data_IF_727485566324
#
_entry.id   IF_727485566324
#
_cell.length_a   1.000
_cell.length_b   1.000
_cell.length_c   1.000
_cell.angle_alpha   90.00
_cell.angle_beta   90.00
_cell.angle_gamma   90.00
#
_symmetry.space_group_name_H-M   'P 1'
#
loop_
_entity.id
_entity.type
_entity.pdbx_description
1 polymer ?
#
# COMPACT_ATOMS: atom_id res chain seq x y z
N UNK A 1 -14.72 5.00 1.32
CA UNK A 1 -13.91 4.46 0.30
C UNK A 1 -12.09 4.53 1.07
N UNK A 2 -11.25 3.81 2.00
CA UNK A 2 -10.14 4.25 2.13
C UNK A 2 -9.11 3.93 1.16
N UNK A 3 -7.84 4.50 1.74
CA UNK A 3 -6.95 4.29 0.07
C UNK A 3 -5.80 3.86 0.93
N UNK A 4 -4.98 2.41 0.41
CA UNK A 4 -3.93 2.03 0.48
C UNK A 4 -2.85 2.60 0.08
N UNK A 5 -1.55 2.82 0.53
CA UNK A 5 -0.45 3.61 -0.04
C UNK A 5 0.76 2.61 0.77
N UNK A 6 1.38 2.10 -0.25
CA UNK A 6 2.74 1.32 -0.13
C UNK A 6 3.58 2.37 -1.00
N UNK A 7 5.02 2.03 0.19
CA UNK A 7 6.71 1.84 -0.70
C UNK A 7 6.73 1.22 -1.71
N UNK A 8 7.98 1.18 -2.57
CA UNK A 8 7.67 0.38 -3.96
C UNK A 8 8.95 0.57 -3.41
N UNK A 9 10.02 0.59 -2.87
CA UNK A 9 11.27 0.00 -2.40
C UNK A 9 12.03 -1.38 -1.74
N UNK A 10 11.01 -2.55 -2.06
CA UNK A 10 11.73 -3.81 -2.01
C UNK A 10 12.72 -4.49 -2.78
N UNK A 11 13.37 -4.37 -1.95
CA UNK A 11 14.49 -5.49 -2.77
C UNK A 11 14.36 -6.81 -1.80
N UNK A 12 14.07 -7.76 -2.51
CA UNK A 12 14.12 -9.41 -1.27
C UNK A 12 15.41 -9.40 -2.22
N UNK A 13 16.25 -10.02 -1.18
CA UNK A 13 17.76 -10.89 -1.67
C UNK A 13 17.37 -11.93 -1.22
N UNK A 14 16.89 -12.86 -1.81
CA UNK A 14 17.27 -14.30 -1.61
C UNK A 14 18.25 -14.99 -1.92
N UNK A 15 19.03 -15.79 -1.10
CA UNK A 15 20.16 -16.97 -1.44
C UNK A 15 20.23 -18.47 -0.68
N UNK A 16 20.37 -19.45 -0.86
CA UNK A 16 20.54 -20.22 -0.23
C UNK A 16 21.91 -20.80 0.40
N UNK A 17 22.51 -20.53 1.64
CA UNK A 17 23.07 -20.29 2.11
C UNK A 17 23.88 -21.48 2.28
N UNK A 18 22.99 -22.79 2.47
CA UNK A 18 23.58 -24.28 2.42
C UNK A 18 22.10 -25.15 1.92
N UNK A 19 22.91 -26.41 0.99
CA UNK A 19 21.57 -27.18 0.83
C UNK A 19 20.14 -27.12 1.76
N UNK A 20 19.26 -26.86 1.37
CA UNK A 20 18.19 -26.62 2.13
C UNK A 20 17.79 -25.60 2.95
N UNK A 21 18.62 -24.62 2.94
CA UNK A 21 18.86 -23.49 4.17
C UNK A 21 18.42 -21.96 2.90
N UNK A 22 17.64 -21.81 3.45
CA UNK A 22 17.78 -20.57 2.40
C UNK A 22 16.79 -19.19 3.10
N UNK A 23 17.90 -18.04 2.64
CA UNK A 23 17.36 -17.02 3.64
C UNK A 23 17.07 -15.81 2.80
N UNK A 24 16.12 -15.06 3.07
CA UNK A 24 15.10 -13.80 2.61
C UNK A 24 15.79 -12.47 3.22
N UNK A 25 16.00 -11.48 2.78
CA UNK A 25 16.55 -10.00 3.64
C UNK A 25 15.68 -9.25 3.19
N UNK A 26 15.17 -8.80 4.08
CA UNK A 26 13.84 -7.44 4.23
C UNK A 26 14.92 -6.24 4.33
N UNK A 27 15.34 -5.52 3.29
CA UNK A 27 15.59 -3.95 3.61
C UNK A 27 14.26 -3.25 3.52
N UNK A 28 14.89 -1.92 4.78
CA UNK A 28 13.90 -1.03 4.93
C UNK A 28 14.80 0.40 5.01
N UNK A 29 14.66 1.27 4.42
CA UNK A 29 15.25 2.38 4.18
C UNK A 29 14.50 3.87 4.78
N UNK A 30 15.21 4.47 5.55
CA UNK A 30 14.71 5.74 6.35
C UNK A 30 14.16 6.49 5.28
N UNK A 31 14.86 7.02 4.20
CA UNK A 31 14.36 7.92 2.83
C UNK A 31 13.31 7.32 2.13
N UNK A 32 13.21 6.38 1.93
CA UNK A 32 12.06 5.72 1.10
C UNK A 32 10.76 5.71 2.33
N UNK A 33 10.79 5.13 3.48
CA UNK A 33 9.95 5.16 4.44
C UNK A 33 9.17 7.05 5.22
N UNK A 34 10.37 7.88 5.11
CA UNK A 34 9.71 9.47 4.99
C UNK A 34 9.06 9.49 3.52
N UNK A 35 9.17 9.60 2.97
CA UNK A 35 8.85 9.68 1.54
C UNK A 35 7.47 9.38 1.25
N UNK A 36 7.20 7.61 1.37
CA UNK A 36 5.70 7.36 1.66
C UNK A 36 4.96 7.85 2.69
N UNK A 37 5.62 8.03 4.05
CA UNK A 37 4.75 8.79 5.38
C UNK A 37 4.70 10.41 4.95
N UNK A 38 5.39 10.91 4.38
CA UNK A 38 5.19 12.36 4.26
C UNK A 38 4.08 12.11 2.81
N UNK A 39 4.25 11.57 1.69
CA UNK A 39 2.96 11.33 0.73
C UNK A 39 1.22 10.96 1.21
N UNK A 40 1.64 9.88 2.11
CA UNK A 40 0.18 9.39 2.74
C UNK A 40 -0.35 10.99 3.41
N UNK A 41 0.16 11.43 4.05
CA UNK A 41 -0.47 12.63 4.71
C UNK A 41 -1.01 13.86 4.08
N UNK A 42 0.23 14.01 3.17
CA UNK A 42 -0.04 15.23 2.21
C UNK A 42 -1.50 14.97 1.08
N UNK A 43 -1.41 13.42 1.12
CA UNK A 43 -2.38 12.75 0.09
C UNK A 43 -4.26 12.95 1.04
N UNK A 44 -4.24 12.80 2.26
CA UNK A 44 -5.03 12.44 3.29
C UNK A 44 -5.73 14.09 3.39
N UNK A 45 -4.71 14.78 3.53
CA UNK A 45 -5.09 16.48 3.79
C UNK A 45 -6.03 16.55 2.14
N UNK A 46 -4.92 16.92 1.18
CA UNK A 46 -5.39 17.57 -0.01
C UNK A 46 -6.47 16.62 -0.48
N UNK A 47 -6.70 15.77 0.34
CA UNK A 47 -8.46 15.00 -0.64
C UNK A 47 -9.28 14.68 0.44
N UNK A 48 -9.10 15.84 1.20
CA UNK A 48 -9.98 15.86 2.55
C UNK A 48 -10.03 14.48 3.53
N UNK A 49 -9.35 13.95 4.07
CA UNK A 49 -9.23 12.70 4.83
C UNK A 49 -8.47 12.46 6.09
N UNK A 50 -9.44 12.28 7.21
CA UNK A 50 -9.00 12.99 8.64
C UNK A 50 -7.81 11.80 8.89
N UNK A 51 -7.67 10.64 8.97
CA UNK A 51 -7.24 9.75 9.63
C UNK A 51 -5.98 8.95 8.80
N UNK A 52 -4.50 8.96 9.03
CA UNK A 52 -3.73 7.79 8.63
C UNK A 52 -3.17 7.08 9.27
N UNK A 53 -3.43 5.80 8.90
CA UNK A 53 -3.05 4.47 9.66
C UNK A 53 -1.96 3.64 9.38
N UNK A 54 -1.02 3.99 9.92
CA UNK A 54 0.44 3.61 9.46
C UNK A 54 0.60 1.72 10.16
N UNK A 55 0.33 0.87 9.22
CA UNK A 55 0.39 0.02 9.06
C UNK A 55 1.72 -1.34 9.68
N UNK A 56 1.95 -1.61 10.41
CA UNK A 56 3.20 -2.67 10.83
C UNK A 56 3.09 -4.13 11.42
N UNK A 57 4.40 -5.02 11.97
CA UNK A 57 4.61 -5.82 12.49
C UNK A 57 5.69 -5.77 13.62
N UNK A 58 5.96 -4.35 13.87
CA UNK A 58 7.43 -3.95 14.86
C UNK A 58 7.22 -4.87 16.18
N UNK A 59 6.49 -5.69 16.13
CA UNK A 59 6.64 -6.97 17.51
C UNK A 59 7.25 -7.77 17.45
N UNK A 60 7.29 -8.17 15.88
CA UNK A 60 8.12 -9.34 15.72
C UNK A 60 9.42 -8.38 14.86
N UNK A 61 9.07 -7.84 13.23
CA UNK A 61 10.13 -6.61 13.15
C UNK A 61 10.77 -5.34 13.28
N UNK A 62 11.05 -5.57 14.79
CA UNK A 62 11.19 -4.56 15.31
C UNK A 62 12.05 -3.37 15.26
N UNK A 63 13.28 -3.98 14.38
CA UNK A 63 14.55 -2.94 13.63
C UNK A 63 13.58 -2.16 12.11
N UNK A 64 13.28 -3.42 11.59
CA UNK A 64 12.82 -2.60 10.15
C UNK A 64 11.59 -1.97 10.20
N UNK A 65 10.26 -2.48 11.46
CA UNK A 65 9.42 -1.52 11.05
C UNK A 65 9.31 -0.56 11.86
N UNK A 66 10.30 -1.10 13.29
CA UNK A 66 10.24 0.34 14.19
C UNK A 66 11.02 1.66 13.41
N UNK A 67 11.68 1.21 12.50
CA UNK A 67 12.64 2.62 11.63
C UNK A 67 11.36 2.98 10.58
N UNK A 68 10.55 2.37 10.31
CA UNK A 68 9.44 2.53 9.20
C UNK A 68 8.11 3.68 10.21
N UNK A 69 7.80 2.79 11.06
CA UNK A 69 7.28 3.69 12.27
C UNK A 69 8.13 5.26 12.69
N UNK A 70 8.86 5.09 12.94
CA UNK A 70 9.38 6.60 13.69
C UNK A 70 9.03 7.59 12.40
N UNK A 71 9.67 6.91 10.90
CA UNK A 71 9.27 8.46 9.95
C UNK A 71 8.06 8.57 9.81
N UNK A 72 7.04 7.55 9.69
CA UNK A 72 5.31 8.13 10.03
C UNK A 72 5.21 8.75 10.99
N UNK A 73 5.38 8.58 12.22
CA UNK A 73 5.57 9.77 13.46
C UNK A 73 6.11 11.11 13.31
N UNK A 74 7.07 11.25 12.74
CA UNK A 74 7.90 12.30 12.41
C UNK A 74 7.19 12.91 11.25
N UNK A 75 6.87 12.22 10.68
CA UNK A 75 5.79 13.49 9.27
C UNK A 75 4.57 13.13 9.84
N UNK A 76 3.90 12.89 10.89
CA UNK A 76 2.53 13.12 11.56
C UNK A 76 2.53 14.48 12.41
N UNK A 77 3.91 14.51 12.77
CA UNK A 77 4.22 16.19 13.30
C UNK A 77 3.98 17.25 12.65
N UNK A 78 4.07 17.31 11.53
CA UNK A 78 4.18 17.90 10.18
C UNK A 78 2.76 18.31 10.17
N UNK A 79 2.17 17.44 10.19
CA UNK A 79 0.15 17.28 9.51
C UNK A 79 -0.68 17.35 11.30
N UNK A 80 -0.61 18.49 12.03
CA UNK A 80 -1.79 18.11 13.10
C UNK A 80 -2.94 18.29 13.04
N UNK A 81 -3.60 18.33 11.70
CA UNK A 81 -5.00 18.27 10.76
C UNK A 81 -4.92 16.71 10.72
N UNK A 82 -4.29 15.79 10.18
CA UNK A 82 -4.24 14.46 10.39
C UNK A 82 -4.39 13.41 11.13
N UNK A 83 -5.72 13.17 12.02
CA UNK A 83 -5.25 12.12 13.23
C UNK A 83 -4.38 11.05 12.26
N UNK A 84 -2.95 10.71 13.24
CA UNK A 84 -2.38 9.40 12.74
C UNK A 84 -2.79 8.28 14.18
N UNK A 85 -2.43 7.13 13.90
CA UNK A 85 -2.95 6.32 14.75
C UNK A 85 -1.89 4.62 13.59
N UNK A 86 -1.63 3.56 14.95
CA UNK A 86 -0.67 2.32 14.14
C UNK A 86 -1.58 1.51 14.87
N UNK A 87 -0.91 0.66 14.04
CA UNK A 87 -1.97 -0.85 14.08
C UNK A 87 -0.96 -2.32 13.59
N UNK A 88 -1.22 -3.11 13.91
CA UNK A 88 -0.45 -4.24 13.79
C UNK A 88 -1.28 -4.96 12.50
N UNK A 89 -0.62 -5.31 11.72
CA UNK A 89 -0.87 -5.86 10.42
C UNK A 89 -2.28 -7.05 10.28
N UNK A 90 -2.03 -7.65 11.49
CA UNK A 90 -2.95 -9.32 11.74
C UNK A 90 -3.91 -8.35 12.06
N UNK A 91 -4.25 -7.32 13.15
CA UNK A 91 -5.13 -6.83 13.87
C UNK A 91 -6.16 -5.83 12.79
N UNK A 92 -5.17 -5.39 11.33
CA UNK A 92 -5.63 -4.50 10.10
C UNK A 92 -6.78 -5.34 9.42
N UNK A 93 -6.25 -7.01 9.09
CA UNK A 93 -6.64 -7.60 8.31
C UNK A 93 -8.13 -8.16 9.02
N UNK A 94 -7.50 -8.18 10.38
CA UNK A 94 -9.05 -9.25 11.31
C UNK A 94 -10.53 -8.28 11.43
N UNK A 95 -9.88 -6.85 11.01
CA UNK A 95 -11.32 -5.65 11.42
C UNK A 95 -11.41 -4.70 10.25
N UNK A 96 -10.28 -5.49 9.28
CA UNK A 96 -10.95 -5.23 7.87
C UNK A 96 -12.18 -5.71 6.84
N UNK A 97 -11.79 -7.37 7.22
CA UNK A 97 -13.16 -8.30 7.04
C UNK A 97 -14.60 -7.78 7.64
N UNK A 98 -14.32 -7.30 9.36
CA UNK A 98 -15.64 -7.52 10.22
C UNK A 98 -15.78 -5.93 9.57
N UNK A 99 -15.40 -4.96 9.67
CA UNK A 99 -15.90 -3.33 9.30
C UNK A 99 -14.73 -2.23 8.45
N UNK A 100 -14.71 -2.58 7.17
CA UNK A 100 -13.61 -1.65 6.49
C UNK A 100 -14.07 -0.42 6.95
N UNK A 101 -15.52 0.51 7.38
CA UNK A 101 -14.99 1.56 7.20
C UNK A 101 -14.37 2.20 8.55
N UNK A 102 -13.95 1.80 9.61
CA UNK A 102 -13.24 2.16 10.46
C UNK A 102 -11.60 2.79 9.55
N UNK A 103 -11.47 2.53 8.46
CA UNK A 103 -9.95 2.89 8.08
C UNK A 103 -10.40 4.06 6.72
N UNK A 104 -9.48 5.09 6.59
CA UNK A 104 -9.25 6.33 5.66
C UNK A 104 -8.65 5.99 4.84
N UNK A 105 -6.89 6.40 5.13
CA UNK A 105 -6.05 6.38 4.64
C UNK A 105 -5.11 5.19 5.17
N UNK A 106 -4.45 3.91 4.81
CA UNK A 106 -3.57 2.58 5.63
C UNK A 106 -2.34 3.26 4.66
N UNK A 107 -1.13 3.20 6.03
CA UNK A 107 0.55 3.45 4.88
C UNK A 107 1.08 2.26 5.44
N UNK A 108 1.63 1.51 4.70
CA UNK A 108 2.51 0.58 4.95
C UNK A 108 3.74 0.09 4.45
N UNK A 109 4.80 -0.75 4.90
CA UNK A 109 5.83 -1.38 3.89
C UNK A 109 5.63 -2.37 2.69
N UNK A 110 6.09 -2.15 1.37
CA UNK A 110 5.66 -2.52 0.54
C UNK A 110 4.82 -4.15 0.35
N UNK A 111 5.57 -5.29 0.87
CA UNK A 111 5.18 -6.43 1.32
C UNK A 111 3.86 -6.15 1.75
N UNK A 112 3.23 -5.62 2.98
CA UNK A 112 2.40 -5.49 3.87
C UNK A 112 1.10 -4.63 2.37
N UNK A 113 1.27 -3.86 1.50
CA UNK A 113 0.80 -3.24 0.90
C UNK A 113 0.28 -4.15 0.12
N UNK A 114 1.29 -5.29 -0.77
CA UNK A 114 0.87 -6.25 -1.78
C UNK A 114 -0.55 -6.81 -1.10
N UNK A 115 -0.02 -7.42 0.17
CA UNK A 115 -1.05 -8.48 0.58
C UNK A 115 -2.54 -7.80 0.85
N UNK A 116 -2.43 -6.63 1.99
CA UNK A 116 -3.74 -5.55 1.83
C UNK A 116 -4.70 -4.85 1.08
N UNK A 117 -3.69 -4.75 -0.26
CA UNK A 117 -4.11 -4.19 -1.28
C UNK A 117 -5.17 -5.23 -2.07
N UNK A 118 -4.93 -6.33 -1.81
CA UNK A 118 -5.77 -7.51 -2.83
C UNK A 118 -6.63 -8.02 -1.80
N UNK A 119 -6.54 -7.99 -0.65
CA UNK A 119 -7.50 -8.99 0.27
C UNK A 119 -8.80 -7.64 0.49
N UNK A 120 -8.37 -6.03 0.19
CA UNK A 120 -8.84 -5.38 -0.15
C UNK A 120 -9.35 -5.15 -1.24
N UNK A 121 -9.13 -5.45 -2.14
CA UNK A 121 -10.06 -5.90 -3.80
C UNK A 121 -11.19 -6.68 -4.07
N UNK A 122 -10.83 -7.73 -2.64
CA UNK A 122 -11.37 -8.91 -2.45
C UNK A 122 -12.96 -8.40 -1.78
N UNK A 123 -12.67 -7.27 -1.17
CA UNK A 123 -13.94 -7.01 -0.59
C UNK A 123 -14.90 -6.19 -1.21
N UNK A 124 -14.20 -5.48 -1.94
CA UNK A 124 -15.17 -5.00 -3.25
C UNK A 124 -15.37 -5.91 -4.91
N UNK A 125 -15.37 -6.57 -4.78
CA UNK A 125 -15.78 -7.87 -5.62
C UNK A 125 -15.05 -7.85 -6.96
N UNK A 126 -13.26 -7.67 -5.78
CA UNK A 126 -12.17 -8.49 -6.91
C UNK A 126 -11.29 -7.32 -7.83
N UNK A 127 -10.10 -8.06 -8.13
CA UNK A 127 -9.20 -7.46 -8.59
C UNK A 127 -9.51 -6.22 -9.94
N UNK A 128 -10.31 -7.26 -11.12
CA UNK A 128 -11.00 -6.44 -11.56
C UNK A 128 -11.75 -5.07 -11.97
N UNK A 129 -11.88 -4.82 -10.75
CA UNK A 129 -12.38 -3.26 -9.86
C UNK A 129 -11.45 -2.19 -9.56
N UNK A 130 -10.11 -2.68 -9.29
CA UNK A 130 -9.67 -2.40 -8.40
C UNK A 130 -8.45 -1.44 -9.25
N UNK A 131 -8.42 -0.23 -9.10
CA UNK A 131 -7.23 1.03 -10.12
C UNK A 131 -5.91 1.12 -8.85
N UNK A 132 -5.19 1.05 -9.40
CA UNK A 132 -3.98 1.67 -8.70
C UNK A 132 -3.13 2.81 -10.05
N UNK A 133 -2.15 3.64 -8.73
CA UNK A 133 -1.20 4.48 -9.27
C UNK A 133 0.21 4.40 -8.42
N UNK A 134 1.19 4.18 -9.29
CA UNK A 134 2.64 4.41 -8.71
C UNK A 134 3.26 6.14 -8.92
N UNK A 135 3.37 6.41 -7.86
CA UNK A 135 3.70 8.19 -8.05
C UNK A 135 4.85 8.17 -7.79
N UNK A 136 5.81 8.89 -8.37
CA UNK A 136 7.11 8.96 -7.79
C UNK A 136 7.31 10.42 -8.39
N UNK A 137 8.79 11.05 -8.01
CA UNK A 137 9.09 12.44 -7.83
C UNK A 137 9.38 13.27 -9.23
N UNK A 138 9.39 12.21 -10.19
CA UNK A 138 9.78 12.66 -12.26
C UNK A 138 8.67 12.13 -13.18
N UNK A 139 7.74 11.24 -12.25
CA UNK A 139 6.35 10.71 -12.85
C UNK A 139 5.66 9.86 -12.35
N UNK A 140 4.48 9.26 -12.85
CA UNK A 140 3.55 8.86 -12.28
C UNK A 140 3.04 7.59 -13.24
N UNK A 141 2.84 6.43 -12.99
CA UNK A 141 1.94 5.40 -14.26
C UNK A 141 0.90 4.97 -13.11
N UNK A 142 -0.03 4.89 -14.30
CA UNK A 142 -1.34 4.40 -13.76
C UNK A 142 -1.94 2.85 -14.26
N UNK A 143 -2.11 1.93 -13.67
CA UNK A 143 -2.56 0.76 -14.11
C UNK A 143 -3.43 0.04 -13.49
N UNK A 144 -3.99 -1.43 -13.80
CA UNK A 144 -5.43 -2.09 -13.29
C UNK A 144 -4.10 -2.54 -12.15
N UNK A 145 -4.34 -3.20 -11.14
CA UNK A 145 -4.04 -4.50 -10.11
C UNK A 145 -4.11 -5.49 -10.58
N UNK A 146 -4.96 -5.87 -11.36
CA UNK A 146 -5.13 -7.58 -12.34
C UNK A 146 -4.05 -7.82 -12.77
N UNK A 147 -3.62 -8.94 -12.71
CA UNK A 147 -2.85 -9.66 -13.69
C UNK A 147 -3.47 -9.80 -15.15
N UNK A 148 -2.19 -10.82 -16.11
CA UNK A 148 -2.59 -10.59 -17.15
C UNK A 148 -3.83 -11.70 -17.94
N UNK A 149 -4.59 -12.75 -17.16
CA UNK A 149 -5.27 -13.31 -17.51
C UNK A 149 -5.72 -13.99 -18.54
N UNK A 150 -4.27 -14.66 -18.98
CA UNK A 150 -4.41 -15.39 -20.42
C UNK A 150 -5.14 -16.35 -20.32
N UNK A 151 -6.20 -17.21 -19.79
CA UNK A 151 -7.48 -18.17 -20.12
C UNK A 151 -8.06 -17.06 -20.32
N UNK A 152 -8.63 -16.18 -20.60
CA UNK A 152 -9.63 -15.20 -21.58
C UNK A 152 -9.24 -14.18 -21.96
N UNK A 153 -7.79 -14.16 -22.01
CA UNK A 153 -7.19 -13.29 -23.64
C UNK A 153 -7.82 -13.41 -24.97
N UNK A 154 -8.35 -12.54 -25.70
CA UNK A 154 -8.87 -12.68 -27.05
C UNK A 154 -10.31 -13.39 -27.20
N UNK A 155 -11.01 -13.29 -26.30
CA UNK A 155 -12.39 -14.42 -25.62
C UNK A 155 -13.65 -13.16 -25.52
N UNK A 156 -12.96 -11.84 -25.80
CA UNK A 156 -13.90 -10.50 -25.09
C UNK A 156 -14.69 -10.77 -23.58
N UNK A 157 -14.09 -11.27 -22.51
CA UNK A 157 -14.98 -11.80 -21.57
C UNK A 157 -14.11 -10.30 -20.36
N UNK A 158 -13.14 -10.33 -20.76
CA UNK A 158 -12.24 -9.25 -19.86
C UNK A 158 -12.99 -7.75 -19.35
N UNK A 159 -13.11 -7.43 -18.00
CA UNK A 159 -13.57 -6.75 -17.62
C UNK A 159 -12.49 -5.24 -17.46
N UNK A 160 -12.84 -4.68 -18.18
CA UNK A 160 -11.86 -2.98 -18.89
C UNK A 160 -12.01 -2.36 -16.70
N UNK A 161 -12.75 -2.28 -16.53
CA UNK A 161 -13.09 -1.04 -15.17
C UNK A 161 -11.96 -0.62 -14.34
N UNK A 162 -11.80 -1.88 -14.10
CA UNK A 162 -9.94 -0.88 -13.43
C UNK A 162 -9.05 -0.32 -14.08
N UNK A 163 -8.81 -0.63 -15.63
CA UNK A 163 -7.94 -0.02 -16.16
C UNK A 163 -8.90 1.63 -16.59
N UNK A 164 -9.92 1.51 -16.45
CA UNK A 164 -10.94 2.88 -16.65
C UNK A 164 -10.86 3.64 -15.79
N UNK A 165 -10.89 3.20 -14.43
CA UNK A 165 -10.35 4.06 -13.57
C UNK A 165 -9.29 4.23 -12.93
N UNK A 166 -8.17 3.44 -13.54
CA UNK A 166 -6.89 4.34 -13.59
C UNK A 166 -6.79 5.04 -13.92
N UNK A 167 -7.19 5.19 -15.66
CA UNK A 167 -7.47 5.86 -16.55
C UNK A 167 -7.81 7.13 -16.07
N UNK A 168 -9.08 7.53 -15.30
CA UNK A 168 -9.92 8.30 -14.17
C UNK A 168 -8.14 9.07 -13.56
N UNK A 169 -7.84 8.50 -12.65
CA UNK A 169 -7.00 8.55 -11.78
C UNK A 169 -5.89 9.37 -12.46
N UNK A 170 -5.13 9.10 -13.59
CA UNK A 170 -4.42 9.56 -14.59
C UNK A 170 -4.96 11.23 -15.24
N UNK A 171 -5.95 11.21 -15.43
CA UNK A 171 -6.93 12.40 -15.53
C UNK A 171 -6.49 13.52 -14.52
N UNK A 172 -7.14 13.00 -13.35
CA UNK A 172 -6.94 14.01 -12.16
C UNK A 172 -5.66 14.48 -11.77
N UNK A 173 -4.52 13.77 -12.02
CA UNK A 173 -2.90 13.74 -11.86
C UNK A 173 -2.57 15.00 -12.69
N UNK A 174 -3.00 14.63 -13.72
CA UNK A 174 -2.37 15.90 -14.64
C UNK A 174 -3.00 17.53 -14.61
#
# INVERSE_FOLDING_TARGET
TFRVLSDCDDVDIVHEIVEGVVQSIKLITEEASRRVADFAFKYARDNGRHKVTAVHKANIMRMSDGLFLRCCREAAEKFSDVKFEEKYLDTVCLNMVQDPSKYDVLVMPNLYGDILSDMCAGLIGGLGLTPSGNIGINGALFESVHGTAPDIAGKDLANPTALLLSACMMLRYM
#
